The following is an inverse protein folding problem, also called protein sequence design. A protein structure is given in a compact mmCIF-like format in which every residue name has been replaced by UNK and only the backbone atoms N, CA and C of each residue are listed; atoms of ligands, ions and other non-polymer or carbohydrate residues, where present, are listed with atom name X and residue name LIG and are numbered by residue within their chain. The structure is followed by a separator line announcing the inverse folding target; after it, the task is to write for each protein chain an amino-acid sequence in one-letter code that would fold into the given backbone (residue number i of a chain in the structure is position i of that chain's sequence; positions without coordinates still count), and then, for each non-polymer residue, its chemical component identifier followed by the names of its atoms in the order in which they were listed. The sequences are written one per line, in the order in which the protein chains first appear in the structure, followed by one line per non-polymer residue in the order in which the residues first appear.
data_IF_177271973319
#
_entry.id   IF_177271973319
#
_cell.length_a   1.000
_cell.length_b   1.000
_cell.length_c   1.000
_cell.angle_alpha   90.00
_cell.angle_beta   90.00
_cell.angle_gamma   90.00
#
_symmetry.space_group_name_H-M   'P 1'
#
loop_
_entity.id
_entity.type
_entity.pdbx_description
1 polymer ?
#
# COMPACT_ATOMS: atom_id res chain seq x y z
N UNK A 1 30.87 13.16 -14.06
CA UNK A 1 30.84 12.31 -12.90
C UNK A 1 30.77 12.57 -11.50
N UNK A 2 29.19 13.10 -11.16
CA UNK A 2 29.28 12.98 -9.54
C UNK A 2 28.25 11.92 -9.33
N UNK A 3 28.55 10.92 -8.72
CA UNK A 3 27.82 10.01 -7.79
C UNK A 3 26.84 10.62 -7.08
N UNK A 4 25.33 10.90 -7.02
CA UNK A 4 24.50 10.86 -6.57
C UNK A 4 23.97 9.80 -5.85
N UNK A 5 24.58 9.70 -4.18
CA UNK A 5 23.91 8.83 -3.22
C UNK A 5 23.04 9.03 -3.00
N UNK A 6 21.87 7.94 -3.69
CA UNK A 6 20.96 7.95 -3.50
C UNK A 6 20.61 7.58 -2.24
N UNK A 7 19.81 8.25 -1.57
CA UNK A 7 19.32 7.79 0.07
C UNK A 7 18.32 7.08 -0.05
N UNK A 8 18.78 5.33 0.29
CA UNK A 8 17.80 4.75 0.70
C UNK A 8 16.28 5.22 1.39
N UNK A 9 15.68 5.37 0.95
CA UNK A 9 13.78 5.82 1.42
C UNK A 9 13.84 4.59 2.42
N UNK A 10 13.07 4.76 3.66
CA UNK A 10 13.18 3.38 4.55
C UNK A 10 11.43 3.06 4.00
N UNK A 11 11.28 3.44 3.67
CA UNK A 11 9.66 3.39 2.58
C UNK A 11 10.03 2.57 1.35
N UNK A 12 11.14 2.38 1.01
CA UNK A 12 11.63 1.53 -0.68
C UNK A 12 11.85 0.48 0.38
N UNK A 13 11.24 -0.67 -0.12
CA UNK A 13 11.97 -2.00 0.58
C UNK A 13 12.84 -2.61 -1.10
N UNK A 14 14.09 -2.27 -0.56
CA UNK A 14 15.50 -3.45 -1.36
C UNK A 14 14.73 -5.07 -1.33
N UNK A 15 14.59 -5.78 -2.46
CA UNK A 15 14.54 -6.86 -2.23
C UNK A 15 16.06 -7.35 -1.37
N UNK A 16 15.94 -7.25 -0.33
CA UNK A 16 17.00 -7.91 0.76
C UNK A 16 17.22 -8.98 -0.41
N UNK A 17 18.57 -9.57 -0.43
CA UNK A 17 18.68 -10.83 -0.97
C UNK A 17 18.38 -11.61 0.42
N UNK A 18 18.08 -13.27 0.24
CA UNK A 18 18.01 -13.85 1.27
C UNK A 18 19.13 -14.19 2.51
N UNK A 19 19.01 -13.23 3.06
CA UNK A 19 20.16 -13.83 4.95
C UNK A 19 18.91 -14.19 5.33
N UNK A 20 18.92 -15.92 5.86
CA UNK A 20 17.96 -16.20 6.49
C UNK A 20 17.72 -15.67 7.65
N UNK A 21 17.14 -14.49 8.16
CA UNK A 21 16.63 -14.28 9.27
C UNK A 21 15.39 -15.45 9.90
N UNK A 22 15.96 -16.68 10.37
CA UNK A 22 14.94 -17.63 10.50
C UNK A 22 13.95 -17.04 11.64
N UNK A 23 12.58 -17.07 10.91
CA UNK A 23 11.77 -16.65 11.62
C UNK A 23 11.33 -17.51 12.72
N UNK A 24 12.03 -17.32 13.62
CA UNK A 24 12.19 -17.88 15.35
C UNK A 24 10.42 -16.89 15.52
N UNK A 25 9.81 -17.40 15.11
CA UNK A 25 7.97 -17.56 15.61
C UNK A 25 8.27 -18.70 16.70
N UNK A 26 8.11 -18.23 18.06
CA UNK A 26 8.22 -18.37 19.27
C UNK A 26 7.85 -20.03 19.24
N UNK A 27 8.76 -21.06 19.67
CA UNK A 27 8.72 -22.05 19.46
C UNK A 27 8.21 -22.31 20.81
N UNK A 28 6.63 -23.16 20.57
CA UNK A 28 6.06 -23.96 21.58
C UNK A 28 7.30 -25.51 21.66
N UNK A 29 8.09 -25.82 21.96
CA UNK A 29 8.84 -27.14 22.66
C UNK A 29 7.46 -27.99 23.12
N UNK A 30 7.02 -28.83 22.56
CA UNK A 30 6.13 -29.97 22.94
C UNK A 30 6.75 -31.38 22.15
N UNK A 31 7.60 -31.58 22.98
CA UNK A 31 8.29 -33.55 22.68
C UNK A 31 7.22 -34.28 22.58
N UNK A 32 6.36 -34.58 21.93
CA UNK A 32 5.64 -36.00 21.55
C UNK A 32 5.41 -36.22 20.25
N UNK A 33 5.39 -37.38 19.77
CA UNK A 33 5.61 -38.24 18.53
C UNK A 33 4.18 -38.69 18.51
N UNK A 34 3.42 -38.98 17.39
CA UNK A 34 2.24 -39.42 16.86
C UNK A 34 0.95 -38.69 17.33
N UNK A 35 0.39 -38.12 16.62
CA UNK A 35 -1.28 -38.05 16.33
C UNK A 35 -1.70 -37.23 15.33
N UNK A 36 -2.47 -38.03 14.10
CA UNK A 36 -3.17 -37.44 13.35
C UNK A 36 -4.32 -36.66 14.19
N UNK A 37 -3.98 -35.82 14.71
CA UNK A 37 -4.98 -34.81 15.72
C UNK A 37 -5.79 -34.13 14.86
N UNK A 38 -6.99 -34.43 14.66
CA UNK A 38 -7.94 -33.24 14.29
C UNK A 38 -7.79 -32.15 14.17
N UNK A 39 -7.03 -31.80 12.90
CA UNK A 39 -6.91 -30.08 13.46
C UNK A 39 -8.75 -29.21 13.69
N UNK A 40 -8.10 -28.78 14.65
CA UNK A 40 -9.62 -28.11 15.44
C UNK A 40 -9.40 -27.08 14.03
N UNK A 41 -11.19 -26.57 14.06
CA UNK A 41 -11.78 -26.28 12.94
C UNK A 41 -11.58 -24.75 12.87
N UNK A 42 -11.32 -24.56 14.22
CA UNK A 42 -10.75 -22.59 14.28
C UNK A 42 -9.40 -22.47 13.83
N UNK A 43 -8.58 -23.46 14.06
CA UNK A 43 -7.20 -22.99 13.69
C UNK A 43 -7.53 -22.90 11.99
N UNK A 44 -8.45 -23.93 11.35
CA UNK A 44 -8.71 -24.14 9.90
C UNK A 44 -8.81 -23.09 9.43
N UNK A 45 -9.72 -22.16 10.03
CA UNK A 45 -10.50 -21.16 10.02
C UNK A 45 -9.49 -19.85 9.88
N UNK A 46 -8.44 -20.04 10.82
CA UNK A 46 -7.46 -18.86 11.57
C UNK A 46 -6.05 -18.63 10.13
N UNK A 47 -6.42 -20.24 10.12
CA UNK A 47 -5.04 -20.23 8.47
C UNK A 47 -5.54 -19.51 7.46
N UNK A 48 -6.82 -19.85 7.21
CA UNK A 48 -7.38 -19.30 6.20
C UNK A 48 -7.66 -18.11 6.31
N UNK A 49 -7.66 -17.28 7.39
CA UNK A 49 -8.12 -15.69 7.65
C UNK A 49 -6.70 -15.36 7.19
N UNK A 50 -5.27 -15.51 7.62
CA UNK A 50 -4.32 -15.36 7.61
C UNK A 50 -3.45 -15.19 6.24
N UNK A 51 -3.98 -16.13 5.77
CA UNK A 51 -3.27 -16.04 4.39
C UNK A 51 -3.83 -15.26 3.30
N UNK A 52 -5.01 -14.51 3.52
CA UNK A 52 -5.75 -13.67 2.95
C UNK A 52 -5.32 -12.62 3.13
N UNK A 53 -4.36 -11.76 3.90
CA UNK A 53 -3.63 -10.83 4.35
C UNK A 53 -2.48 -10.52 3.50
N UNK A 54 -2.57 -9.23 3.32
CA UNK A 54 -1.17 -8.44 2.04
C UNK A 54 -0.36 -8.77 3.06
N UNK A 55 0.92 -9.40 2.27
CA UNK A 55 2.37 -9.33 2.59
C UNK A 55 2.60 -7.61 2.91
N UNK A 56 2.47 -7.21 2.18
CA UNK A 56 2.41 -5.70 2.64
C UNK A 56 2.35 -5.27 4.14
N UNK A 57 0.80 -5.42 4.05
CA UNK A 57 0.19 -5.01 6.04
C UNK A 57 0.71 -5.81 6.67
N UNK A 58 1.55 -7.46 6.53
CA UNK A 58 1.95 -8.23 7.42
C UNK A 58 3.51 -7.66 7.86
N UNK A 59 4.35 -7.40 7.07
CA UNK A 59 5.92 -6.70 6.92
C UNK A 59 5.49 -5.26 7.61
N UNK A 60 4.55 -4.50 7.19
CA UNK A 60 4.06 -2.95 7.88
C UNK A 60 4.06 -2.76 9.06
N UNK A 61 3.06 -4.11 9.74
CA UNK A 61 3.05 -4.38 10.69
C UNK A 61 3.94 -4.72 11.87
N UNK A 62 4.77 -5.79 11.50
CA UNK A 62 6.13 -6.33 11.94
C UNK A 62 6.81 -4.85 11.98
N UNK A 63 7.37 -4.63 10.97
CA UNK A 63 8.63 -3.09 11.17
C UNK A 63 7.71 -1.89 12.17
N UNK A 64 6.41 -1.65 11.98
CA UNK A 64 6.09 -1.25 13.05
C UNK A 64 5.84 -1.20 14.34
N UNK A 65 5.96 -2.78 14.60
CA UNK A 65 5.95 -2.97 15.96
C UNK A 65 7.46 -3.15 16.78
N UNK A 66 8.34 -3.74 15.62
CA UNK A 66 9.18 -3.65 16.07
C UNK A 66 10.06 -2.39 16.45
N UNK A 67 9.39 -1.41 15.74
CA UNK A 67 10.08 0.31 16.25
C UNK A 67 9.06 0.66 17.70
N UNK A 68 8.05 0.11 18.07
CA UNK A 68 7.68 0.48 18.83
C UNK A 68 8.55 -0.79 20.15
N UNK A 69 8.46 -1.72 19.94
CA UNK A 69 9.43 -2.65 21.27
C UNK A 69 10.84 -2.12 21.33
N UNK A 70 11.58 -1.66 20.67
CA UNK A 70 12.80 -0.85 20.74
C UNK A 70 12.88 0.55 21.59
N UNK A 71 11.23 1.30 21.01
CA UNK A 71 11.60 2.80 21.38
C UNK A 71 10.93 2.11 23.14
N UNK A 72 10.06 0.88 23.49
CA UNK A 72 10.08 0.67 25.15
C UNK A 72 11.60 -0.12 25.68
N UNK A 73 12.11 -0.84 24.88
CA UNK A 73 13.78 -1.20 25.59
C UNK A 73 14.03 0.51 25.77
N UNK A 74 14.00 1.57 24.71
CA UNK A 74 14.99 2.50 25.72
C UNK A 74 14.25 3.14 26.65
N UNK A 75 13.06 3.54 26.76
CA UNK A 75 12.29 4.48 28.30
C UNK A 75 13.05 3.57 29.39
N UNK A 76 12.82 2.31 29.29
CA UNK A 76 12.77 1.14 30.58
C UNK A 76 13.40 -0.03 30.02
N UNK A 77 14.68 -0.44 30.80
CA UNK A 77 14.92 -1.69 30.44
C UNK A 77 13.90 -2.99 30.62
N UNK A 78 13.14 -2.72 31.59
CA UNK A 78 12.15 -3.46 32.27
C UNK A 78 11.20 -4.03 31.03
N UNK A 79 10.92 -3.14 29.98
CA UNK A 79 9.92 -3.44 29.20
C UNK A 79 10.61 -4.28 27.94
N UNK A 80 11.89 -4.43 27.98
CA UNK A 80 12.00 -5.67 26.92
C UNK A 80 11.75 -6.62 26.71
N UNK A 81 11.08 -6.38 25.59
CA UNK A 81 9.54 -8.18 25.47
C UNK A 81 8.34 -7.96 26.25
N UNK A 82 7.89 -6.87 26.44
CA UNK A 82 6.98 -6.38 27.28
C UNK A 82 5.70 -6.67 26.68
N UNK A 83 4.78 -8.00 26.55
CA UNK A 83 3.89 -8.31 26.16
C UNK A 83 2.50 -7.30 26.42
N UNK A 84 2.29 -6.54 25.67
CA UNK A 84 1.30 -5.55 25.20
C UNK A 84 0.18 -6.03 25.35
N UNK A 85 -0.27 -7.52 24.79
CA UNK A 85 -1.66 -8.02 25.22
C UNK A 85 -2.05 -8.09 26.77
N UNK A 86 -1.42 -8.18 27.58
CA UNK A 86 -1.60 -8.47 28.73
C UNK A 86 -1.62 -6.97 29.56
N UNK A 87 -1.81 -6.34 29.25
CA UNK A 87 -1.56 -5.09 29.76
C UNK A 87 -2.91 -4.17 30.30
N UNK A 88 -3.18 -3.98 31.52
CA UNK A 88 -4.22 -3.00 31.71
C UNK A 88 -4.50 -1.91 30.53
N UNK A 89 -5.56 -1.30 30.66
CA UNK A 89 -5.99 -0.52 29.59
C UNK A 89 -5.00 0.71 29.31
N UNK A 90 -4.92 1.52 31.16
CA UNK A 90 -4.56 2.56 30.92
C UNK A 90 -3.14 2.56 31.28
N UNK A 91 -2.27 1.67 31.32
CA UNK A 91 -1.07 0.91 31.33
C UNK A 91 -0.88 1.06 29.87
N UNK A 92 -1.52 0.35 28.94
CA UNK A 92 -0.87 0.18 27.35
C UNK A 92 -1.31 2.27 26.81
N UNK A 93 -2.25 2.58 27.16
CA UNK A 93 -2.86 3.73 26.57
C UNK A 93 -1.07 5.03 27.06
N UNK A 94 -0.69 4.45 28.19
CA UNK A 94 0.14 5.49 28.90
C UNK A 94 1.53 5.18 28.07
N UNK A 95 1.84 3.70 27.62
CA UNK A 95 2.77 3.94 27.07
C UNK A 95 2.88 4.38 25.45
N UNK A 96 1.71 4.07 24.95
CA UNK A 96 1.40 4.96 23.56
C UNK A 96 1.69 6.05 23.54
N UNK A 97 0.83 7.16 24.92
CA UNK A 97 1.22 8.60 25.09
C UNK A 97 2.48 8.68 24.78
N UNK A 98 3.25 7.88 25.33
CA UNK A 98 4.94 8.24 25.21
C UNK A 98 5.83 7.57 24.04
N UNK A 99 5.21 6.84 23.20
CA UNK A 99 5.46 6.68 22.10
C UNK A 99 5.35 7.31 20.98
N UNK A 100 4.15 7.75 21.07
CA UNK A 100 3.71 8.85 20.07
C UNK A 100 3.51 10.17 19.92
N UNK A 101 4.09 10.75 21.56
CA UNK A 101 5.42 12.20 21.63
C UNK A 101 6.47 11.78 21.12
N UNK A 102 7.17 10.65 21.75
CA UNK A 102 9.02 10.27 21.61
C UNK A 102 9.61 9.81 20.88
N UNK A 103 8.27 9.32 19.75
CA UNK A 103 9.22 8.31 19.03
C UNK A 103 10.28 8.86 17.46
N UNK A 104 11.41 8.60 17.13
CA UNK A 104 12.26 8.96 16.41
C UNK A 104 12.59 7.82 15.66
N UNK A 105 13.15 7.90 13.94
CA UNK A 105 14.04 7.16 13.26
C UNK A 105 15.27 6.98 13.73
N UNK A 106 16.10 5.52 13.91
CA UNK A 106 16.91 5.16 14.16
C UNK A 106 18.34 6.06 14.06
N UNK A 107 18.21 7.08 12.91
CA UNK A 107 19.34 8.33 12.28
C UNK A 107 19.07 9.43 13.17
N UNK A 108 18.19 9.40 14.41
CA UNK A 108 17.31 10.70 15.67
C UNK A 108 16.57 11.32 14.53
N UNK A 109 16.15 11.45 12.73
CA UNK A 109 15.42 12.30 12.36
C UNK A 109 13.50 11.91 13.04
N UNK A 110 12.97 13.12 12.90
CA UNK A 110 11.53 13.37 13.18
C UNK A 110 10.99 12.11 11.90
N UNK A 111 10.01 11.77 12.31
CA UNK A 111 8.79 11.33 11.08
C UNK A 111 8.27 11.91 10.82
N UNK A 112 7.28 11.72 9.58
CA UNK A 112 6.29 11.95 9.02
C UNK A 112 5.02 11.94 9.25
N UNK A 113 4.05 13.36 10.16
CA UNK A 113 2.67 13.27 10.47
C UNK A 113 2.48 11.80 10.39
N UNK A 114 2.25 10.99 8.73
CA UNK A 114 1.54 10.11 8.28
C UNK A 114 1.70 9.22 8.73
N UNK A 115 3.28 9.22 8.77
CA UNK A 115 3.92 7.95 9.53
C UNK A 115 3.96 7.39 11.08
N UNK A 116 4.00 8.40 11.90
CA UNK A 116 2.93 8.42 13.35
C UNK A 116 1.92 7.95 13.30
N UNK A 117 0.76 8.10 12.73
CA UNK A 117 -0.88 7.78 12.49
C UNK A 117 -0.27 6.79 11.95
N UNK A 118 0.33 6.01 10.75
CA UNK A 118 0.29 4.88 10.59
C UNK A 118 0.68 3.61 11.71
N UNK A 119 1.51 3.98 12.87
CA UNK A 119 2.46 3.14 14.20
C UNK A 119 0.58 3.15 14.50
N UNK A 120 -0.10 3.73 14.84
CA UNK A 120 -0.89 3.39 14.99
C UNK A 120 -1.85 2.53 14.83
N UNK A 121 -2.61 2.08 13.80
CA UNK A 121 -3.07 1.39 12.90
C UNK A 121 -2.57 0.17 12.99
N UNK A 122 -1.07 -0.09 12.68
CA UNK A 122 -0.40 -1.52 12.93
C UNK A 122 -0.37 -1.93 14.57
N UNK A 123 -0.22 -1.23 15.49
CA UNK A 123 -0.56 -1.59 16.78
C UNK A 123 -2.30 -2.28 16.59
N UNK A 124 -3.14 -1.35 16.61
CA UNK A 124 -4.28 -1.62 16.83
C UNK A 124 -4.55 -3.14 15.82
N UNK A 125 -3.91 -2.90 14.71
CA UNK A 125 -3.65 -4.60 13.96
C UNK A 125 -3.22 -5.77 14.40
N UNK A 126 -1.88 -5.51 15.20
CA UNK A 126 -1.27 -6.53 15.91
C UNK A 126 -2.38 -7.01 17.20
N UNK A 127 -2.89 -5.79 17.89
CA UNK A 127 -4.01 -5.97 18.87
C UNK A 127 -5.32 -6.93 18.71
N UNK A 128 -5.81 -6.70 17.22
CA UNK A 128 -6.62 -7.31 16.50
C UNK A 128 -6.59 -8.71 16.41
N UNK A 129 -5.71 -8.71 15.61
CA UNK A 129 -5.07 -9.88 15.02
C UNK A 129 -4.94 -10.89 16.43
N UNK A 130 -4.22 -10.36 17.33
CA UNK A 130 -4.06 -11.14 18.62
C UNK A 130 -5.06 -11.48 19.72
N UNK A 131 -6.20 -10.81 18.54
CA UNK A 131 -7.76 -10.77 20.02
C UNK A 131 -7.88 -10.57 20.77
N UNK A 132 -7.23 -9.16 20.98
CA UNK A 132 -7.24 -8.18 22.18
C UNK A 132 -8.75 -7.77 21.80
N UNK A 133 -9.25 -7.73 23.64
CA UNK A 133 -10.86 -6.72 23.55
C UNK A 133 -10.34 -5.12 23.18
N UNK A 134 -9.42 -4.62 23.30
CA UNK A 134 -9.00 -3.30 23.33
C UNK A 134 -9.20 -3.00 21.95
N UNK A 135 -9.81 -1.69 21.09
CA UNK A 135 -9.98 -0.85 20.33
C UNK A 135 -9.29 0.92 20.50
N UNK A 136 -7.79 1.00 21.01
CA UNK A 136 -6.79 1.79 20.41
C UNK A 136 -7.58 3.23 19.96
N UNK A 137 -8.17 2.93 18.85
CA UNK A 137 -8.49 3.85 17.54
C UNK A 137 -10.49 4.49 18.24
N UNK A 138 -10.47 3.95 19.40
CA UNK A 138 -12.24 4.06 19.40
C UNK A 138 -12.29 4.13 20.92
N UNK A 139 -12.20 3.46 21.91
CA UNK A 139 -12.56 3.23 23.04
C UNK A 139 -11.81 4.51 23.93
N UNK A 140 -12.81 4.83 25.02
CA UNK A 140 -12.34 5.83 25.45
C UNK A 140 -11.16 5.87 26.73
N UNK A 141 -10.91 4.57 26.97
CA UNK A 141 -9.75 4.14 28.01
C UNK A 141 -8.34 4.85 27.03
N UNK A 142 -8.31 4.93 25.59
CA UNK A 142 -7.05 5.58 24.94
C UNK A 142 -7.30 6.52 24.76
N UNK A 143 -8.32 7.32 25.15
CA UNK A 143 -8.06 9.11 25.05
C UNK A 143 -6.60 9.48 24.96
N UNK A 144 -6.31 9.64 26.05
CA UNK A 144 -4.76 10.20 26.14
C UNK A 144 -3.91 9.53 24.77
N UNK A 145 -3.58 8.89 24.73
CA UNK A 145 -2.81 8.61 23.35
C UNK A 145 -3.11 9.30 22.21
N UNK A 146 -4.37 8.97 21.68
CA UNK A 146 -5.12 9.94 20.37
C UNK A 146 -4.96 11.08 20.60
N UNK A 147 -4.86 11.87 21.85
CA UNK A 147 -4.86 13.45 22.12
C UNK A 147 -3.46 13.59 21.74
N UNK A 148 -2.55 12.99 22.50
CA UNK A 148 -0.81 13.06 22.31
C UNK A 148 -0.54 13.04 20.58
N UNK A 149 -1.27 11.81 20.01
CA UNK A 149 -1.18 11.70 18.95
C UNK A 149 -1.44 12.78 17.82
N UNK A 150 -2.34 13.57 18.42
CA UNK A 150 -3.13 14.87 17.43
C UNK A 150 -1.84 16.01 17.95
N UNK A 151 -1.57 16.27 19.28
CA UNK A 151 -0.94 16.80 19.25
C UNK A 151 0.76 17.08 18.60
N UNK A 152 0.92 15.39 18.41
CA UNK A 152 2.53 15.58 17.51
C UNK A 152 1.90 15.47 16.48
N UNK A 153 1.41 15.47 15.70
CA UNK A 153 1.21 15.80 13.95
C UNK A 153 1.03 16.99 13.85
N UNK A 154 0.39 17.94 15.03
CA UNK A 154 0.43 19.34 15.08
C UNK A 154 1.68 20.04 14.88
N UNK A 155 2.45 19.48 15.72
CA UNK A 155 4.05 19.70 16.51
C UNK A 155 4.42 19.72 14.56
N UNK A 156 4.65 18.37 14.09
CA UNK A 156 5.11 18.12 13.12
C UNK A 156 5.34 18.73 12.13
N UNK A 157 3.80 19.26 11.82
CA UNK A 157 3.69 20.48 10.72
C UNK A 157 3.75 21.79 10.97
N UNK A 158 3.52 22.33 12.16
CA UNK A 158 3.46 23.72 12.34
C UNK A 158 5.13 24.43 12.99
N UNK A 159 5.67 22.91 13.27
CA UNK A 159 7.00 23.35 13.92
C UNK A 159 8.16 23.24 13.08
N UNK A 160 7.85 21.38 12.50
CA UNK A 160 8.75 20.92 11.68
C UNK A 160 9.33 21.10 10.66
N UNK A 161 7.83 21.76 9.27
CA UNK A 161 7.74 21.57 8.43
C UNK A 161 7.46 20.22 7.83
N UNK A 162 7.55 19.24 8.92
CA UNK A 162 6.90 17.94 8.22
C UNK A 162 5.66 17.91 7.83
N UNK A 163 5.17 16.67 6.68
CA UNK A 163 3.69 16.75 6.71
C UNK A 163 3.41 17.52 4.80
N UNK A 164 4.53 18.16 4.91
CA UNK A 164 4.39 19.20 3.56
C UNK A 164 5.02 18.19 2.51
N UNK A 165 4.51 17.82 1.45
CA UNK A 165 4.79 16.95 0.13
C UNK A 165 5.69 17.59 -0.88
N UNK A 166 6.61 18.31 -1.13
CA UNK A 166 7.44 19.02 -1.79
C UNK A 166 7.30 18.32 -3.46
N UNK A 167 7.40 16.71 -3.24
CA UNK A 167 7.81 15.86 -4.12
C UNK A 167 6.26 15.58 -4.41
N UNK A 168 5.38 16.10 -4.19
CA UNK A 168 3.83 15.62 -4.66
C UNK A 168 4.04 15.29 -5.85
N UNK A 169 3.18 14.37 -6.35
CA UNK A 169 3.18 14.40 -7.59
C UNK A 169 1.74 15.27 -8.37
N UNK A 170 2.20 15.72 -9.14
CA UNK A 170 0.70 16.94 -10.09
C UNK A 170 0.49 15.65 -11.48
N UNK A 171 -0.03 16.59 -11.90
CA UNK A 171 -1.11 15.97 -12.98
C UNK A 171 0.74 16.81 -14.30
N UNK A 172 0.63 15.88 -15.59
CA UNK A 172 1.77 16.58 -16.54
C UNK A 172 0.21 17.35 -16.87
N UNK A 173 1.11 18.63 -17.50
CA UNK A 173 0.06 19.39 -18.53
C UNK A 173 0.60 19.12 -19.57
N UNK A 174 -0.59 20.11 -20.59
CA UNK A 174 -0.98 19.05 -22.03
C UNK A 174 0.47 19.20 -22.65
N UNK A 175 0.94 20.65 -22.57
CA UNK A 175 2.45 21.44 -23.55
C UNK A 175 3.23 19.92 -22.63
N UNK A 176 3.41 19.17 -21.84
CA UNK A 176 4.79 18.66 -21.35
C UNK A 176 3.80 16.88 -21.97
N UNK A 177 2.59 16.55 -22.02
CA UNK A 177 2.33 15.75 -22.80
C UNK A 177 2.70 15.69 -24.21
N UNK A 178 2.20 17.27 -25.00
CA UNK A 178 2.51 16.98 -26.34
C UNK A 178 4.00 16.91 -26.68
N UNK A 179 5.12 17.41 -26.01
CA UNK A 179 6.54 17.13 -26.12
C UNK A 179 6.89 15.50 -26.12
N UNK A 180 6.25 14.60 -24.95
CA UNK A 180 6.35 12.87 -25.33
C UNK A 180 6.12 12.59 -26.57
N UNK A 181 5.21 13.33 -27.07
CA UNK A 181 4.77 13.00 -28.57
C UNK A 181 5.96 13.36 -29.65
N UNK A 182 6.11 15.23 -29.66
CA UNK A 182 7.12 15.19 -30.45
C UNK A 182 8.58 14.36 -30.50
N UNK A 183 9.12 14.31 -29.22
CA UNK A 183 10.33 14.01 -28.71
C UNK A 183 10.35 12.42 -29.22
N UNK A 184 9.16 11.62 -29.68
CA UNK A 184 8.61 10.45 -29.91
C UNK A 184 9.00 9.28 -28.79
N UNK A 185 8.70 9.89 -27.77
CA UNK A 185 8.58 9.03 -26.55
C UNK A 185 7.19 8.25 -26.49
N UNK A 186 5.91 9.30 -26.46
CA UNK A 186 4.52 8.81 -27.03
C UNK A 186 4.75 8.49 -28.36
N UNK A 187 3.72 7.67 -29.34
CA UNK A 187 3.47 7.52 -30.66
C UNK A 187 3.23 5.93 -31.07
N UNK A 188 3.24 5.43 -32.26
CA UNK A 188 3.28 4.51 -33.10
C UNK A 188 4.22 4.15 -33.56
N UNK A 189 5.64 4.73 -33.80
CA UNK A 189 6.90 4.56 -34.04
C UNK A 189 7.39 3.37 -34.21
N UNK A 190 7.14 2.52 -33.40
CA UNK A 190 7.85 0.68 -32.79
C UNK A 190 7.02 0.61 -31.76
N UNK A 191 7.09 -0.74 -31.57
CA UNK A 191 6.41 -1.35 -30.62
C UNK A 191 6.14 -1.16 -28.85
N UNK A 192 7.68 -0.94 -28.52
CA UNK A 192 8.01 -0.31 -27.10
C UNK A 192 6.93 0.85 -27.30
N UNK A 193 7.71 2.19 -27.94
CA UNK A 193 6.62 3.26 -28.32
C UNK A 193 5.36 2.91 -27.57
N UNK A 194 4.57 2.10 -28.71
CA UNK A 194 3.46 2.00 -29.13
C UNK A 194 2.94 1.11 -27.61
N UNK A 195 3.08 0.49 -26.90
CA UNK A 195 3.12 -0.53 -25.97
C UNK A 195 3.18 0.81 -24.65
N UNK A 196 4.01 1.29 -24.74
CA UNK A 196 4.19 2.61 -23.66
C UNK A 196 3.22 3.67 -23.90
N UNK A 197 2.75 4.31 -25.03
CA UNK A 197 1.78 5.44 -25.06
C UNK A 197 0.55 4.47 -24.82
N UNK A 198 0.29 3.13 -25.01
CA UNK A 198 -1.02 2.91 -24.86
C UNK A 198 -0.87 2.20 -23.29
N UNK A 199 -0.20 1.63 -22.69
CA UNK A 199 0.07 1.71 -20.63
C UNK A 199 -0.43 2.93 -20.63
N UNK A 200 -0.03 4.07 -20.74
CA UNK A 200 0.19 5.37 -20.22
C UNK A 200 -1.32 5.86 -20.52
N UNK A 201 -2.12 5.81 -21.83
CA UNK A 201 -3.52 6.21 -22.16
C UNK A 201 -4.56 5.16 -20.94
N UNK A 202 -4.15 4.43 -20.55
CA UNK A 202 -5.02 3.04 -20.00
C UNK A 202 -5.11 3.61 -18.59
N UNK A 203 -3.73 3.72 -18.17
CA UNK A 203 -3.56 4.24 -16.68
C UNK A 203 -3.61 5.80 -16.23
N UNK A 204 -4.22 7.03 -17.46
CA UNK A 204 -5.11 8.44 -17.44
C UNK A 204 -6.48 7.88 -17.20
N UNK A 205 -7.21 7.51 -18.35
CA UNK A 205 -8.10 6.92 -18.84
C UNK A 205 -9.28 6.19 -17.95
N UNK A 206 -8.12 4.87 -17.21
CA UNK A 206 -8.89 4.36 -16.21
C UNK A 206 -8.94 4.22 -15.59
N UNK A 207 -7.45 4.87 -14.94
CA UNK A 207 -7.42 5.01 -13.55
C UNK A 207 -6.50 3.40 -12.76
N UNK A 208 -6.14 3.30 -13.72
CA UNK A 208 -5.13 1.73 -13.06
C UNK A 208 -4.88 2.13 -12.01
N UNK A 209 -4.17 1.47 -11.11
CA UNK A 209 -2.51 1.08 -10.85
C UNK A 209 -2.02 0.47 -11.25
N UNK A 210 -1.09 1.32 -11.66
CA UNK A 210 0.19 1.53 -12.66
C UNK A 210 1.14 0.00 -12.12
N UNK A 211 1.48 -0.24 -11.26
CA UNK A 211 2.48 -1.66 -10.49
C UNK A 211 1.08 -2.83 -10.48
N UNK A 212 0.27 -2.90 -10.43
CA UNK A 212 -0.95 -4.37 -10.00
C UNK A 212 -1.74 -4.64 -10.96
N UNK A 213 -2.83 -3.60 -11.08
CA UNK A 213 -3.81 -3.64 -12.52
C UNK A 213 -2.89 -3.65 -13.59
N UNK A 214 -1.92 -3.08 -13.87
CA UNK A 214 -1.50 -2.80 -15.42
C UNK A 214 -0.78 -4.37 -15.93
N UNK A 215 0.00 -5.25 -14.70
CA UNK A 215 0.65 -6.15 -14.87
C UNK A 215 -0.62 -7.50 -15.40
N UNK A 216 -1.23 -7.46 -14.51
CA UNK A 216 -2.63 -8.57 -14.67
C UNK A 216 -3.64 -8.25 -15.50
N UNK A 217 -3.31 -7.38 -16.64
CA UNK A 217 -4.43 -7.32 -17.87
C UNK A 217 -4.41 -8.11 -18.94
N UNK A 218 -5.21 -8.87 -19.55
CA UNK A 218 -5.20 -10.10 -20.06
C UNK A 218 -6.16 -9.82 -21.68
N UNK A 219 -5.95 -10.25 -22.46
CA UNK A 219 -6.57 -10.08 -24.12
C UNK A 219 -8.00 -10.38 -23.15
N UNK A 220 -8.98 -9.18 -23.83
CA UNK A 220 -10.36 -9.52 -23.83
C UNK A 220 -11.01 -8.96 -22.22
N UNK A 221 -9.96 -8.18 -21.05
CA UNK A 221 -10.18 -7.11 -20.19
C UNK A 221 -10.95 -5.70 -20.60
N UNK A 222 -10.05 -5.88 -22.30
CA UNK A 222 -10.41 -4.41 -23.05
C UNK A 222 -11.05 -4.40 -24.47
N UNK A 223 -11.91 -3.99 -24.78
CA UNK A 223 -12.69 -4.50 -26.08
C UNK A 223 -13.02 -3.03 -26.66
N UNK A 224 -12.83 -3.15 -27.86
CA UNK A 224 -13.00 -2.17 -29.12
C UNK A 224 -14.42 -2.35 -29.11
N UNK A 225 -15.61 -1.11 -28.73
CA UNK A 225 -16.79 -1.38 -29.24
C UNK A 225 -17.75 0.02 -30.01
N UNK A 226 -18.27 -0.39 -30.44
CA UNK A 226 -18.88 0.97 -31.59
C UNK A 226 -20.86 1.13 -31.30
N UNK A 227 -21.29 2.09 -30.99
CA UNK A 227 -22.40 2.30 -30.16
C UNK A 227 -22.94 2.22 -31.75
N UNK A 228 -24.31 2.40 -31.90
CA UNK A 228 -25.16 1.70 -32.97
C UNK A 228 -24.99 3.18 -33.99
N UNK A 229 -24.54 4.50 -33.27
CA UNK A 229 -24.01 5.28 -34.36
C UNK A 229 -23.44 6.57 -33.93
N UNK A 230 -22.78 5.66 -32.94
CA UNK A 230 -21.63 6.59 -31.72
C UNK A 230 -20.15 6.14 -32.52
N UNK A 231 -19.24 6.94 -32.14
CA UNK A 231 -17.21 6.92 -31.67
C UNK A 231 -17.03 5.39 -31.86
N UNK A 232 -16.11 4.79 -32.21
CA UNK A 232 -15.13 3.74 -31.35
C UNK A 232 -15.19 4.31 -30.22
N UNK A 233 -15.04 3.16 -29.44
CA UNK A 233 -14.81 3.43 -27.53
C UNK A 233 -14.04 2.16 -27.80
N UNK A 234 -13.11 2.08 -26.61
CA UNK A 234 -12.48 1.43 -25.25
C UNK A 234 -13.21 1.17 -24.22
N UNK A 235 -13.70 0.19 -24.38
CA UNK A 235 -14.43 -0.28 -22.78
C UNK A 235 -13.62 -1.45 -22.38
N UNK A 236 -13.20 -0.87 -20.56
CA UNK A 236 -12.76 -1.65 -20.18
C UNK A 236 -13.85 -2.94 -18.98
N UNK A 237 -14.12 -3.91 -19.56
CA UNK A 237 -15.20 -4.80 -19.23
C UNK A 237 -14.96 -5.57 -18.22
N UNK A 238 -13.63 -6.31 -18.01
CA UNK A 238 -13.34 -7.29 -16.58
C UNK A 238 -11.99 -6.24 -15.75
N UNK A 239 -12.17 -5.95 -14.74
CA UNK A 239 -11.64 -5.50 -13.32
C UNK A 239 -11.09 -6.72 -12.96
N UNK A 240 -10.01 -7.49 -13.22
CA UNK A 240 -9.20 -8.21 -12.21
C UNK A 240 -9.22 -7.94 -10.30
N UNK A 241 -9.11 -8.12 -9.41
CA UNK A 241 -9.30 -7.95 -8.26
C UNK A 241 -7.68 -6.91 -8.07
N UNK A 242 -8.00 -5.78 -7.28
CA UNK A 242 -6.93 -4.96 -7.01
C UNK A 242 -6.88 -4.40 -5.88
N UNK A 243 -5.65 -3.91 -5.13
CA UNK A 243 -5.68 -3.39 -3.63
C UNK A 243 -7.13 -2.88 -3.29
N UNK A 244 -8.02 -1.82 -4.06
CA UNK A 244 -8.54 -1.34 -2.89
C UNK A 244 -10.34 -2.11 -3.43
N UNK A 245 -10.15 -2.97 -4.16
CA UNK A 245 -11.81 -4.41 -4.45
C UNK A 245 -11.11 -5.57 -4.78
N UNK A 246 -10.91 -6.01 -3.72
CA UNK A 246 -10.44 -7.18 -2.97
C UNK A 246 -11.55 -8.30 -2.74
N UNK A 247 -12.79 -7.88 -3.44
CA UNK A 247 -14.08 -8.79 -3.34
C UNK A 247 -14.92 -8.54 -2.08
N UNK A 248 -14.63 -7.91 -1.51
CA UNK A 248 -15.62 -7.21 -0.20
C UNK A 248 -17.14 -7.38 -1.10
N UNK A 249 -17.95 -7.74 0.09
CA UNK A 249 -19.59 -7.19 -0.49
C UNK A 249 -19.59 -5.63 -0.97
N UNK A 250 -20.22 -5.49 -2.06
CA UNK A 250 -20.30 -4.33 -2.63
C UNK A 250 -19.11 -3.63 -3.21
N UNK A 251 -18.00 -3.86 -2.73
CA UNK A 251 -16.58 -3.51 -3.77
C UNK A 251 -15.76 -4.30 -4.39
N UNK A 252 -16.39 -5.36 -5.01
CA UNK A 252 -15.57 -6.44 -5.92
C UNK A 252 -15.47 -6.09 -7.27
N UNK A 253 -16.22 -5.34 -8.03
CA UNK A 253 -16.71 -4.76 -8.80
C UNK A 253 -16.29 -3.51 -8.88
N UNK A 254 -15.98 -2.51 -10.56
CA UNK A 254 -16.10 -1.01 -10.33
C UNK A 254 -17.71 -1.04 -10.94
N UNK A 255 -18.41 0.37 -10.50
CA UNK A 255 -19.50 0.94 -10.13
C UNK A 255 -19.98 1.03 -11.72
N UNK A 256 -19.32 1.23 -12.64
CA UNK A 256 -19.40 1.39 -14.04
C UNK A 256 -18.30 0.93 -14.85
N UNK A 257 -18.17 0.93 -16.00
CA UNK A 257 -17.71 0.42 -17.55
C UNK A 257 -16.86 1.64 -17.59
N UNK A 258 -15.09 1.68 -17.32
CA UNK A 258 -15.07 2.71 -17.64
C UNK A 258 -14.46 2.80 -19.12
N UNK A 259 -14.53 4.04 -20.00
CA UNK A 259 -14.64 3.97 -21.63
C UNK A 259 -13.58 5.43 -21.44
N UNK A 260 -12.98 4.97 -22.83
CA UNK A 260 -11.65 6.20 -23.66
C UNK A 260 -12.83 6.02 -25.02
N UNK A 261 -13.12 7.34 -25.96
CA UNK A 261 -13.50 7.29 -27.27
C UNK A 261 -12.84 7.61 -27.79
N UNK A 262 -12.85 7.27 -28.88
CA UNK A 262 -12.46 7.69 -30.16
C UNK A 262 -12.40 9.57 -30.43
N UNK A 263 -11.32 10.41 -30.31
CA UNK A 263 -11.38 11.58 -30.92
C UNK A 263 -10.85 12.05 -32.19
N UNK A 264 -10.96 13.01 -32.52
CA UNK A 264 -11.09 13.76 -33.43
C UNK A 264 -9.32 14.25 -34.00
N UNK A 265 -8.48 14.25 -32.66
CA UNK A 265 -7.07 15.00 -32.48
C UNK A 265 -6.15 14.32 -33.43
N UNK A 266 -5.12 14.83 -34.01
CA UNK A 266 -4.21 13.93 -34.71
C UNK A 266 -3.30 13.30 -33.94
N UNK A 267 -2.98 13.88 -32.47
CA UNK A 267 -1.89 13.35 -32.08
C UNK A 267 -2.23 12.27 -30.88
N UNK A 268 -3.54 12.79 -29.93
CA UNK A 268 -3.89 11.94 -28.74
C UNK A 268 -5.16 10.69 -29.35
N UNK A 269 -4.45 9.73 -30.26
CA UNK A 269 -5.69 8.75 -30.55
C UNK A 269 -5.52 7.37 -29.92
N UNK A 270 -5.99 7.12 -29.04
CA UNK A 270 -5.43 5.99 -28.11
C UNK A 270 -6.52 4.53 -28.84
N UNK A 271 -7.36 5.13 -29.51
CA UNK A 271 -8.56 4.13 -30.17
C UNK A 271 -7.36 3.60 -31.36
N UNK A 272 -7.08 4.45 -32.18
CA UNK A 272 -6.45 3.86 -33.35
C UNK A 272 -4.74 3.00 -32.77
N UNK A 273 -4.53 3.63 -31.76
CA UNK A 273 -2.75 2.89 -30.93
C UNK A 273 -3.29 1.24 -30.76
N UNK A 274 -4.78 1.41 -30.20
CA UNK A 274 -4.75 -0.04 -29.61
C UNK A 274 -5.49 -0.78 -30.84
N UNK A 275 -6.08 -0.31 -31.86
CA UNK A 275 -5.74 -1.22 -33.34
C UNK A 275 -4.73 -1.65 -33.43
N UNK A 276 -3.79 -0.73 -34.07
CA UNK A 276 -2.41 -1.11 -34.47
C UNK A 276 -1.61 -1.86 -33.32
N UNK A 277 -2.07 -2.09 -31.74
CA UNK A 277 -1.59 -3.28 -31.26
C UNK A 277 -1.86 -4.23 -31.24
N UNK A 278 -3.22 -4.21 -31.96
CA UNK A 278 -3.69 -5.70 -32.29
C UNK A 278 -3.43 -6.51 -33.19
N UNK A 279 -3.18 -5.50 -34.45
CA UNK A 279 -2.35 -5.91 -36.06
C UNK A 279 -1.10 -6.22 -35.80
N UNK A 280 -0.31 -5.48 -34.81
CA UNK A 280 1.16 -6.09 -34.37
C UNK A 280 1.14 -7.55 -34.17
N UNK A 281 0.40 -8.33 -33.92
CA UNK A 281 0.37 -9.79 -33.44
C UNK A 281 0.74 -10.83 -34.77
#
# INVERSE_FOLDING_TARGET
MSNEEHSESEFYYPEVENEEYETNFYQFHDDNVNEYVQRNSQEEIDIFISEKKSVNTVKKTTTDMNAFDRYLAEINKQYLNLNILYLPAQELDHLLSKFFKDIRKLNGEKYEPGTISSFQRSIQRFLSDNKSQFNILRDKEFEMSRQVLAAKRKILVNKAGKGNKPNATRSLTQEEEDKLFECGLFGMSGPEVLQRTMWWFLALHFGFRARDESRKLCWGDIQLQRNTDGPEMLVWLCERGTKTRNGQENGHQRSFQPKIYATGSESHRPVEMSKAIVQSK
#
